data_IF_360788534003
#
_entry.id   IF_360788534003
#
_cell.length_a   1.000
_cell.length_b   1.000
_cell.length_c   1.000
_cell.angle_alpha   90.00
_cell.angle_beta   90.00
_cell.angle_gamma   90.00
#
_symmetry.space_group_name_H-M   'P 1'
#
loop_
_entity.id
_entity.type
_entity.pdbx_description
1 polymer ?
#
# COMPACT_ATOMS: atom_id res chain seq x y z
N UNK A 1 -31.58 6.78 -11.41
CA UNK A 1 -30.41 5.89 -10.75
C UNK A 1 -29.42 7.00 -10.96
N UNK A 2 -29.86 8.39 -10.16
CA UNK A 2 -28.86 9.27 -10.53
C UNK A 2 -28.38 9.76 -8.86
N UNK A 3 -28.73 8.93 -7.93
CA UNK A 3 -28.62 9.08 -6.48
C UNK A 3 -27.20 8.75 -6.02
N UNK A 4 -26.51 7.41 -6.34
CA UNK A 4 -25.42 7.02 -5.78
C UNK A 4 -24.50 7.50 -6.61
N UNK A 5 -24.59 8.11 -8.10
CA UNK A 5 -23.39 8.65 -8.90
C UNK A 5 -23.28 10.41 -8.35
N UNK A 6 -24.41 11.09 -8.43
CA UNK A 6 -23.94 12.26 -7.37
C UNK A 6 -23.94 12.20 -5.77
N UNK A 7 -23.78 10.98 -5.10
CA UNK A 7 -23.18 10.75 -3.64
C UNK A 7 -21.28 10.31 -4.06
N UNK A 8 -21.35 9.63 -5.32
CA UNK A 8 -19.77 9.37 -5.49
C UNK A 8 -18.92 10.72 -6.04
N UNK A 9 -19.72 11.18 -7.02
CA UNK A 9 -19.36 12.63 -7.12
C UNK A 9 -18.97 13.19 -5.94
N UNK A 10 -20.41 13.48 -4.86
CA UNK A 10 -19.76 14.72 -3.50
C UNK A 10 -19.05 13.74 -2.55
N UNK A 11 -18.40 12.43 -2.54
CA UNK A 11 -17.45 11.77 -2.07
C UNK A 11 -15.71 11.93 -2.36
N UNK A 12 -15.86 12.20 -3.69
CA UNK A 12 -14.89 12.36 -4.57
C UNK A 12 -14.41 13.94 -4.48
N UNK A 13 -15.34 14.99 -4.45
CA UNK A 13 -15.34 16.27 -4.18
C UNK A 13 -15.36 17.54 -3.33
N UNK A 14 -15.35 16.74 -1.95
CA UNK A 14 -15.64 17.17 -0.84
C UNK A 14 -14.47 16.54 0.24
N UNK A 15 -13.34 16.55 -0.28
CA UNK A 15 -12.35 16.03 0.92
C UNK A 15 -11.80 17.97 0.83
N UNK A 16 -11.77 18.47 1.78
CA UNK A 16 -10.96 19.38 2.27
C UNK A 16 -9.41 18.60 2.58
N UNK A 17 -9.01 19.90 2.18
CA UNK A 17 -6.80 19.49 2.40
C UNK A 17 -7.09 18.87 4.22
N UNK A 18 -6.51 17.85 4.21
CA UNK A 18 -6.56 16.99 6.00
C UNK A 18 -5.36 18.48 6.53
N UNK A 19 -5.91 19.04 7.82
CA UNK A 19 -4.91 19.15 8.87
C UNK A 19 -4.03 18.46 9.47
N UNK A 20 -4.15 17.32 9.08
CA UNK A 20 -3.17 16.15 9.92
C UNK A 20 -3.48 14.68 8.90
N UNK A 21 -2.50 13.85 8.83
CA UNK A 21 -2.24 13.15 8.28
C UNK A 21 -1.63 12.07 9.51
N UNK A 22 -2.56 10.66 9.62
CA UNK A 22 -1.42 9.47 10.35
C UNK A 22 -1.77 8.45 9.18
N UNK A 23 -1.04 7.46 9.49
CA UNK A 23 -0.62 6.26 9.10
C UNK A 23 -0.88 4.98 9.92
N UNK A 24 -1.56 3.68 9.51
CA UNK A 24 -1.57 3.09 10.33
C UNK A 24 -1.23 1.51 8.66
N UNK A 25 -0.37 0.75 8.81
CA UNK A 25 0.26 -0.30 7.74
C UNK A 25 0.31 -1.00 8.77
N UNK A 26 0.00 -2.68 7.95
CA UNK A 26 0.00 -4.00 8.90
C UNK A 26 0.59 -4.93 7.59
N UNK A 27 1.75 -5.54 7.48
CA UNK A 27 2.18 -6.36 6.89
C UNK A 27 2.69 -8.22 7.38
N UNK A 28 2.18 -9.02 6.53
CA UNK A 28 2.83 -10.36 6.75
C UNK A 28 4.46 -10.59 7.33
N UNK A 29 4.57 -11.09 8.14
CA UNK A 29 6.11 -11.18 8.43
C UNK A 29 6.92 -12.74 8.14
N UNK A 30 6.09 -13.17 7.71
CA UNK A 30 6.78 -14.94 7.23
C UNK A 30 7.42 -14.46 5.50
N UNK A 31 8.33 -14.89 6.28
CA UNK A 31 8.85 -14.89 4.50
C UNK A 31 8.88 -15.68 3.34
N UNK A 32 8.03 -17.21 3.80
CA UNK A 32 7.49 -18.30 3.16
C UNK A 32 6.51 -17.71 1.98
N UNK A 33 5.76 -16.35 2.11
CA UNK A 33 4.86 -15.93 1.23
C UNK A 33 4.89 -14.32 1.24
N UNK A 34 6.45 -13.77 1.62
CA UNK A 34 5.95 -12.43 1.15
C UNK A 34 7.87 -11.96 0.81
N UNK A 35 7.74 -10.59 0.45
CA UNK A 35 9.27 -10.00 0.66
C UNK A 35 9.98 -10.26 1.59
N UNK A 36 11.66 -10.42 1.21
CA UNK A 36 12.49 -10.16 2.10
C UNK A 36 12.30 -8.76 3.31
N UNK A 37 12.54 -9.36 4.83
CA UNK A 37 12.18 -8.25 5.53
C UNK A 37 13.34 -6.58 5.22
N UNK A 38 14.22 -6.94 4.81
CA UNK A 38 15.54 -6.21 4.27
C UNK A 38 14.87 -4.79 3.73
N UNK A 39 13.70 -5.64 2.52
CA UNK A 39 13.43 -4.67 1.36
C UNK A 39 11.99 -4.13 2.24
N UNK A 40 11.52 -4.60 2.89
CA UNK A 40 10.32 -4.09 3.64
C UNK A 40 10.79 -2.56 4.62
N UNK A 41 12.03 -2.98 5.45
CA UNK A 41 12.72 -2.06 5.84
C UNK A 41 13.19 -0.71 5.22
N UNK A 42 13.69 -0.97 4.34
CA UNK A 42 14.09 0.12 3.15
C UNK A 42 12.53 0.60 2.66
N UNK A 43 11.39 0.52 2.74
CA UNK A 43 10.42 0.99 2.58
C UNK A 43 9.68 1.89 3.76
N UNK A 44 9.94 1.36 4.80
CA UNK A 44 9.81 2.14 5.70
C UNK A 44 10.53 2.95 6.86
N UNK A 45 11.56 3.44 5.68
CA UNK A 45 12.25 4.70 5.77
C UNK A 45 11.49 5.75 5.29
N UNK A 46 11.46 5.14 3.67
CA UNK A 46 10.41 6.26 3.30
C UNK A 46 9.67 6.93 3.91
N UNK A 47 8.81 5.89 4.74
CA UNK A 47 7.62 6.38 5.36
C UNK A 47 8.44 7.00 7.12
N UNK A 48 9.11 6.75 7.37
CA UNK A 48 9.65 7.34 8.47
C UNK A 48 9.94 9.03 7.95
N UNK A 49 10.68 8.82 6.80
CA UNK A 49 11.14 10.40 6.66
C UNK A 49 9.30 11.14 5.96
N UNK A 50 8.92 10.78 5.30
CA UNK A 50 7.33 11.39 5.35
C UNK A 50 6.81 11.57 6.52
N UNK A 51 7.14 11.04 7.89
CA UNK A 51 6.26 11.73 9.09
C UNK A 51 7.90 12.30 10.19
N UNK A 52 8.42 12.77 9.60
CA UNK A 52 9.91 13.05 10.66
C UNK A 52 10.37 12.34 11.44
N UNK A 53 10.29 10.85 11.45
CA UNK A 53 10.64 9.94 12.60
C UNK A 53 9.41 9.24 13.52
N UNK A 54 8.08 10.06 13.45
CA UNK A 54 7.51 9.47 14.38
C UNK A 54 6.36 8.38 13.85
N UNK A 55 7.16 7.31 13.83
CA UNK A 55 6.35 5.82 14.04
C UNK A 55 7.26 4.68 14.53
N UNK A 56 5.56 3.83 15.20
CA UNK A 56 6.32 2.93 16.14
C UNK A 56 6.09 1.97 15.13
N UNK A 57 6.78 0.68 15.22
CA UNK A 57 7.09 -0.74 14.88
C UNK A 57 6.98 -1.50 15.88
N UNK A 58 5.92 -2.64 15.39
CA UNK A 58 5.79 -3.40 16.73
C UNK A 58 5.59 -5.14 15.71
N UNK A 59 6.43 -5.26 15.72
CA UNK A 59 7.04 -6.98 15.11
C UNK A 59 6.07 -7.85 16.01
N UNK A 60 5.06 -8.80 15.47
CA UNK A 60 4.52 -10.35 15.94
C UNK A 60 4.78 -11.43 14.92
N UNK A 61 4.69 -12.49 15.72
CA UNK A 61 4.95 -13.68 14.83
C UNK A 61 3.95 -13.95 13.46
N UNK A 62 3.09 -13.25 13.50
CA UNK A 62 2.58 -12.91 11.96
C UNK A 62 2.64 -11.82 11.28
N UNK A 63 2.46 -10.55 11.25
CA UNK A 63 2.56 -9.26 11.01
C UNK A 63 3.50 -8.04 11.87
N UNK A 64 4.02 -7.31 11.34
CA UNK A 64 4.39 -6.32 11.62
C UNK A 64 3.71 -5.42 10.79
N UNK A 65 3.33 -4.29 12.40
CA UNK A 65 2.27 -3.21 12.31
C UNK A 65 3.81 -2.20 12.53
N UNK A 66 3.25 -0.79 11.43
CA UNK A 66 3.68 0.68 11.50
C UNK A 66 2.58 1.43 11.80
N UNK A 67 2.62 2.07 12.60
CA UNK A 67 1.62 3.42 13.06
C UNK A 67 2.32 4.59 13.30
N UNK A 68 1.99 5.91 12.67
CA UNK A 68 2.97 6.59 13.23
C UNK A 68 1.80 7.49 13.76
N UNK A 69 2.36 8.64 14.45
CA UNK A 69 1.54 9.84 15.60
C UNK A 69 0.99 10.49 14.21
N UNK A 70 0.24 11.66 14.75
CA UNK A 70 -0.07 12.35 13.79
C UNK A 70 0.02 13.59 13.26
N UNK A 71 0.52 13.95 12.29
CA UNK A 71 0.98 15.32 11.87
C UNK A 71 0.46 15.82 11.01
N UNK A 72 0.65 16.99 11.55
CA UNK A 72 0.10 18.63 10.72
C UNK A 72 0.73 18.40 9.38
N UNK A 73 -0.02 19.26 8.06
CA UNK A 73 0.00 18.91 7.01
C UNK A 73 1.34 19.55 6.00
N UNK A 74 1.90 20.31 7.00
CA UNK A 74 3.37 21.12 6.45
C UNK A 74 4.56 20.46 7.32
N UNK A 75 4.36 19.27 7.97
CA UNK A 75 4.91 18.57 8.20
C UNK A 75 5.24 16.94 7.44
N UNK A 76 4.16 16.74 6.76
CA UNK A 76 4.26 15.89 6.39
C UNK A 76 5.10 15.78 4.80
N UNK A 77 6.02 14.94 4.62
CA UNK A 77 6.11 14.77 3.00
C UNK A 77 5.53 13.63 2.30
N UNK A 78 4.55 14.49 1.53
CA UNK A 78 3.62 14.00 0.54
C UNK A 78 4.56 12.64 -0.67
N UNK A 79 5.57 13.52 -0.66
CA UNK A 79 6.53 12.72 -1.77
C UNK A 79 6.88 11.47 -1.64
N UNK A 80 7.77 11.38 -0.06
CA UNK A 80 8.26 10.22 0.32
C UNK A 80 7.20 9.45 0.76
N UNK A 81 5.96 10.10 1.36
CA UNK A 81 4.77 9.07 1.59
C UNK A 81 4.28 8.57 0.21
N UNK A 82 4.34 8.99 -1.18
CA UNK A 82 3.99 8.09 -2.10
C UNK A 82 4.92 7.46 -2.70
N UNK A 83 6.36 7.55 -2.25
CA UNK A 83 7.49 6.57 -2.30
C UNK A 83 7.02 5.25 -1.86
N UNK A 84 6.81 5.06 0.14
CA UNK A 84 6.49 4.51 0.20
C UNK A 84 5.12 3.55 -0.12
N UNK A 85 3.87 3.95 -0.89
CA UNK A 85 2.87 3.53 -0.93
C UNK A 85 3.35 2.39 -2.10
N UNK A 86 3.77 3.40 -3.26
CA UNK A 86 4.52 2.80 -4.68
C UNK A 86 5.28 1.53 -4.44
N UNK A 87 6.17 1.42 -3.29
CA UNK A 87 7.41 0.91 -2.96
C UNK A 87 6.80 -0.70 -1.84
N UNK A 88 5.50 -0.10 -1.53
CA UNK A 88 4.87 -1.51 -0.73
C UNK A 88 4.04 -1.92 -2.08
N UNK A 89 3.38 -1.33 -2.58
CA UNK A 89 2.50 -2.02 -3.98
C UNK A 89 3.99 -2.90 -4.78
N UNK A 90 5.01 -2.44 -5.11
CA UNK A 90 6.12 -2.92 -5.91
C UNK A 90 6.28 -4.01 -5.25
N UNK A 91 6.48 -3.99 -3.75
CA UNK A 91 6.95 -5.03 -3.19
C UNK A 91 6.37 -6.17 -2.45
N UNK A 92 4.52 -5.80 -2.74
CA UNK A 92 3.74 -7.16 -2.23
C UNK A 92 3.06 -7.71 -3.49
N UNK A 93 2.76 -6.25 -4.49
CA UNK A 93 1.90 -6.41 -5.52
C UNK A 93 1.37 -7.89 -6.20
N UNK A 94 3.03 -8.89 -6.92
CA UNK A 94 3.26 -9.91 -6.84
C UNK A 94 2.35 -10.90 -6.40
N UNK A 95 2.57 -10.74 -4.66
CA UNK A 95 1.57 -12.19 -4.21
C UNK A 95 0.04 -11.61 -3.18
N UNK A 96 0.50 -10.67 -3.01
CA UNK A 96 -0.90 -9.49 -2.52
C UNK A 96 -1.45 -8.94 -3.53
N UNK A 97 -2.76 -8.65 -3.11
CA UNK A 97 -3.54 -7.31 -3.15
C UNK A 97 -3.10 -5.98 -2.58
N UNK A 98 -2.90 -5.18 -2.90
CA UNK A 98 -2.26 -3.88 -1.84
C UNK A 98 -3.27 -3.14 -1.31
N UNK A 99 -4.07 -3.62 0.01
CA UNK A 99 -5.53 -2.32 -0.02
C UNK A 99 -4.93 -1.15 0.26
N UNK A 100 -5.24 0.31 -0.04
CA UNK A 100 -5.01 0.84 0.12
C UNK A 100 -6.09 1.70 0.56
N UNK A 101 -6.59 2.33 1.54
CA UNK A 101 -7.78 3.02 1.81
C UNK A 101 -7.54 4.93 2.92
N UNK A 102 -8.77 5.46 2.80
CA UNK A 102 -8.44 6.52 3.87
C UNK A 102 -9.79 6.86 4.36
N UNK A 103 -9.79 6.82 5.53
CA UNK A 103 -10.34 7.83 7.11
C UNK A 103 -10.72 9.23 7.27
N UNK A 104 -11.46 9.62 6.89
CA UNK A 104 -11.38 11.13 7.69
C UNK A 104 -11.72 10.63 8.65
N UNK A 105 -11.72 11.59 9.79
CA UNK A 105 -12.01 12.18 11.22
C UNK A 105 -12.25 13.27 11.67
N UNK A 106 -12.71 14.14 12.26
CA UNK A 106 -12.56 15.29 12.97
C UNK A 106 -11.53 15.10 14.79
N UNK A 107 -10.75 15.69 14.90
CA UNK A 107 -10.07 15.34 15.58
C UNK A 107 -9.79 16.45 16.51
N UNK A 108 -9.17 16.35 17.79
CA UNK A 108 -8.42 18.10 18.38
C UNK A 108 -7.39 18.38 17.32
N UNK A 109 -7.02 17.76 16.38
CA UNK A 109 -6.28 18.69 15.61
C UNK A 109 -6.62 19.06 14.57
N UNK A 110 -7.82 19.23 14.19
CA UNK A 110 -8.83 19.50 12.95
C UNK A 110 -9.07 17.99 11.87
N UNK A 111 -9.49 18.33 11.08
CA UNK A 111 -9.77 17.48 10.09
C UNK A 111 -8.74 16.11 9.69
N UNK A 112 -8.44 15.05 10.63
CA UNK A 112 -7.47 14.00 10.34
C UNK A 112 -7.81 13.25 8.79
N UNK A 113 -6.72 12.97 8.04
CA UNK A 113 -6.76 12.02 7.08
C UNK A 113 -5.69 10.79 7.68
N UNK A 114 -6.54 9.80 8.26
CA UNK A 114 -5.74 8.09 8.71
C UNK A 114 -5.86 7.26 6.74
N UNK A 115 -4.70 6.96 7.10
CA UNK A 115 -4.07 6.06 5.42
C UNK A 115 -4.07 4.95 5.94
N UNK A 116 -4.39 3.88 5.78
CA UNK A 116 -4.47 2.13 6.13
C UNK A 116 -3.84 1.43 4.79
N UNK A 117 -2.97 0.39 4.72
CA UNK A 117 -2.27 0.47 3.88
C UNK A 117 -2.12 -1.47 4.62
N UNK A 118 -2.42 -2.49 3.50
CA UNK A 118 -2.68 -3.80 4.07
C UNK A 118 -2.18 -4.63 3.32
N UNK A 119 -1.50 -5.67 2.42
CA UNK A 119 -1.84 -6.45 1.88
C UNK A 119 -2.17 -7.86 2.33
N UNK A 120 -3.33 -7.96 1.47
CA UNK A 120 -4.01 -9.21 1.59
C UNK A 120 -3.53 -10.26 0.35
N UNK A 121 -4.27 -11.27 1.39
CA UNK A 121 -4.19 -12.89 -0.01
C UNK A 121 -5.33 -12.12 -1.30
N UNK A 122 -4.95 -12.30 -2.29
CA UNK A 122 -5.91 -12.19 -3.12
C UNK A 122 -7.00 -13.50 -2.93
N UNK A 123 -8.25 -12.76 -3.15
CA UNK A 123 -9.39 -13.91 -2.60
C UNK A 123 -9.65 -14.74 -4.33
N UNK A 124 -8.98 -14.50 -5.30
CA UNK A 124 -9.31 -15.44 -6.52
C UNK A 124 -7.41 -15.12 -7.06
N UNK A 125 -7.39 -16.42 -7.80
CA UNK A 125 -5.89 -16.94 -8.00
C UNK A 125 -5.71 -15.26 -9.15
N UNK A 126 -4.69 -15.11 -9.63
CA UNK A 126 -4.68 -14.12 -10.84
C UNK A 126 -4.74 -14.77 -12.27
N UNK A 127 -5.30 -14.27 -13.02
CA UNK A 127 -4.90 -15.04 -14.39
C UNK A 127 -3.71 -15.48 -14.77
N UNK A 128 -3.40 -16.45 -15.06
CA UNK A 128 -1.82 -16.46 -15.63
C UNK A 128 -1.83 -15.97 -17.16
N UNK A 129 -0.85 -15.22 -17.46
CA UNK A 129 -0.43 -14.88 -18.46
C UNK A 129 -0.03 -16.46 -19.15
N UNK A 130 -0.14 -16.69 -20.60
CA UNK A 130 -0.35 -18.25 -20.43
C UNK A 130 1.23 -17.95 -20.93
N UNK A 131 1.98 -18.98 -19.90
CA UNK A 131 3.56 -19.40 -20.47
C UNK A 131 3.87 -19.67 -21.71
N UNK A 132 4.56 -19.05 -22.67
CA UNK A 132 4.96 -19.96 -23.71
C UNK A 132 4.27 -20.59 -24.70
N UNK A 133 4.41 -20.54 -26.00
CA UNK A 133 4.66 -20.79 -26.89
C UNK A 133 5.22 -21.69 -27.14
N UNK A 134 4.97 -22.82 -27.28
CA UNK A 134 5.06 -24.09 -27.29
C UNK A 134 6.40 -23.84 -28.51
N UNK A 135 8.14 -24.53 -28.00
CA UNK A 135 8.85 -24.88 -29.19
C UNK A 135 8.61 -25.67 -30.35
N UNK A 136 8.42 -25.20 -31.68
CA UNK A 136 8.65 -25.67 -32.91
C UNK A 136 9.71 -26.51 -32.88
N UNK A 137 10.46 -27.62 -32.52
CA UNK A 137 10.86 -28.18 -33.15
C UNK A 137 11.85 -27.82 -34.76
N UNK A 138 12.54 -27.19 -34.94
CA UNK A 138 12.83 -27.54 -36.28
C UNK A 138 13.54 -28.65 -36.40
N UNK A 139 13.06 -29.91 -37.30
CA UNK A 139 12.82 -30.94 -37.79
C UNK A 139 14.13 -30.79 -39.11
N UNK A 140 15.24 -30.43 -38.75
CA UNK A 140 15.82 -30.93 -40.05
C UNK A 140 15.48 -32.19 -40.82
N UNK A 141 15.14 -32.35 -42.32
CA UNK A 141 15.32 -33.50 -43.26
C UNK A 141 15.68 -32.54 -44.52
N UNK A 142 16.88 -32.95 -44.52
CA UNK A 142 18.10 -33.31 -45.57
C UNK A 142 17.85 -34.78 -46.53
N UNK A 143 17.15 -34.62 -47.69
CA UNK A 143 16.73 -36.59 -48.15
C UNK A 143 16.07 -35.61 -49.63
#
# INVERSE_FOLDING_TARGET
>A
MDSLSQLWKRYVARNPDPDAYRVYASFPSRPSDGPPLGALRDRIDDLEYAFGGRLDVTVTRKRMVVTTDTVAIEQFDRTAFERFVAGIENLYGDVYDVVHYTKSRQSDHGFEKSHVLVPVKPLFSKPNEPAGLDRVVSGDQSG
#
